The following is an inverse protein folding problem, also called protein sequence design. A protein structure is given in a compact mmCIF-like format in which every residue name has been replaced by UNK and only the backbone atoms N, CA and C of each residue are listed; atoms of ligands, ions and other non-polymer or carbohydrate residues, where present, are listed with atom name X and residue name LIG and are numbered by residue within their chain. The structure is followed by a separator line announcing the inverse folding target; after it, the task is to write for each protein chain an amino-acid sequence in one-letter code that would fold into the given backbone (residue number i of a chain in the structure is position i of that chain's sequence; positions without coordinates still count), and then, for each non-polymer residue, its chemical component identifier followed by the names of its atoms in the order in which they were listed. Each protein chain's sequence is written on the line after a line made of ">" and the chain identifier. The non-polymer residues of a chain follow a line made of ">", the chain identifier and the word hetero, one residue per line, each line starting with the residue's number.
data_IF_190159729761
#
_entry.id   IF_190159729761
#
_cell.length_a   1.000
_cell.length_b   1.000
_cell.length_c   1.000
_cell.angle_alpha   90.00
_cell.angle_beta   90.00
_cell.angle_gamma   90.00
#
_symmetry.space_group_name_H-M   'P 1'
#
loop_
_entity.id
_entity.type
_entity.pdbx_description
1 polymer ?
#
# COMPACT_ATOMS: atom_id res chain seq x y z
N UNK A 1 27.94 7.43 8.19
CA UNK A 1 26.81 8.92 8.20
C UNK A 1 25.13 9.42 9.25
N UNK A 2 25.56 10.31 9.77
CA UNK A 2 24.47 10.51 10.32
C UNK A 2 22.86 11.14 9.81
N UNK A 3 22.33 10.61 10.30
CA UNK A 3 20.71 10.54 9.46
C UNK A 3 19.89 11.28 10.32
N UNK A 4 19.17 12.78 9.99
CA UNK A 4 17.86 12.92 10.42
C UNK A 4 16.94 11.93 10.50
N UNK A 5 16.18 11.97 11.35
CA UNK A 5 14.93 11.67 11.33
C UNK A 5 13.63 12.00 12.53
N UNK A 6 12.96 12.41 11.32
CA UNK A 6 11.33 12.84 12.29
C UNK A 6 10.52 11.91 12.01
N UNK A 7 9.83 11.67 13.44
CA UNK A 7 8.49 10.70 13.51
C UNK A 7 7.58 11.43 13.95
N UNK A 8 6.34 11.18 13.39
CA UNK A 8 5.06 11.79 13.86
C UNK A 8 4.29 10.43 13.61
N UNK A 9 2.86 10.73 14.98
CA UNK A 9 2.58 9.76 15.37
C UNK A 9 1.39 10.07 15.78
N UNK A 10 -0.44 9.54 15.01
CA UNK A 10 -1.71 9.61 16.25
C UNK A 10 -2.18 8.54 16.04
N UNK A 11 -2.97 8.29 17.08
CA UNK A 11 -3.02 6.88 18.01
C UNK A 11 -4.88 7.50 18.35
N UNK A 12 -5.78 7.49 17.34
CA UNK A 12 -7.09 6.98 17.89
C UNK A 12 -7.64 5.99 18.41
N UNK A 13 -7.74 6.57 19.51
CA UNK A 13 -8.49 5.67 20.91
C UNK A 13 -9.12 6.08 21.97
N UNK A 14 -10.00 5.56 22.18
CA UNK A 14 -11.18 6.16 23.09
C UNK A 14 -11.19 6.13 24.41
N UNK A 15 -10.17 5.12 24.96
CA UNK A 15 -10.12 5.31 26.62
C UNK A 15 -8.70 4.64 26.61
N UNK A 16 -8.00 4.60 26.30
CA UNK A 16 -6.96 3.72 26.70
C UNK A 16 -5.21 4.47 26.66
N UNK A 17 -4.53 4.46 27.90
CA UNK A 17 -2.79 4.80 27.91
C UNK A 17 -2.40 4.36 26.98
N UNK A 18 -1.45 4.56 25.88
CA UNK A 18 -0.81 3.96 25.31
C UNK A 18 1.25 4.25 25.15
N UNK A 19 2.04 3.49 25.27
CA UNK A 19 2.98 3.74 25.39
C UNK A 19 3.48 3.58 23.88
N UNK A 20 4.70 4.24 23.59
CA UNK A 20 5.09 4.31 22.49
C UNK A 20 7.27 4.05 23.34
N UNK A 21 7.83 3.48 22.25
CA UNK A 21 9.22 3.07 22.26
C UNK A 21 9.99 3.08 21.06
N UNK A 22 10.89 3.89 20.97
CA UNK A 22 12.39 4.06 19.83
C UNK A 22 13.11 3.21 20.17
N UNK A 23 13.44 2.47 19.52
CA UNK A 23 14.94 1.07 19.63
C UNK A 23 16.07 1.45 18.56
N UNK A 24 17.00 1.25 18.59
CA UNK A 24 17.97 1.21 18.14
C UNK A 24 18.69 -0.25 17.36
N UNK A 25 19.17 -0.45 16.51
CA UNK A 25 19.27 -1.58 16.14
C UNK A 25 20.22 -2.16 17.16
N UNK A 26 20.84 -2.06 17.89
CA UNK A 26 21.42 -2.40 19.01
C UNK A 26 20.72 -2.76 20.22
N UNK A 27 19.91 -2.04 20.14
CA UNK A 27 19.11 -2.12 21.41
C UNK A 27 18.77 -0.98 22.14
N UNK A 28 19.54 0.06 22.17
CA UNK A 28 19.02 1.29 22.89
C UNK A 28 17.99 1.74 22.53
N UNK A 29 17.39 2.68 23.67
CA UNK A 29 16.49 3.19 23.53
C UNK A 29 16.22 4.53 23.62
N UNK A 30 15.95 5.15 22.53
CA UNK A 30 16.02 6.86 21.78
C UNK A 30 15.24 7.40 22.07
N UNK A 31 13.91 6.89 22.32
CA UNK A 31 12.65 7.30 22.59
C UNK A 31 11.61 7.02 22.96
N UNK A 32 11.33 7.69 24.29
CA UNK A 32 9.78 6.64 25.76
C UNK A 32 9.07 7.45 25.91
N UNK A 33 7.97 7.19 25.75
CA UNK A 33 7.16 8.14 25.60
C UNK A 33 5.71 7.33 26.22
N UNK A 34 4.96 7.43 27.64
CA UNK A 34 3.62 6.95 28.17
C UNK A 34 2.60 8.11 27.45
N UNK A 35 1.61 7.07 27.90
CA UNK A 35 0.14 7.73 27.67
C UNK A 35 -0.01 8.79 26.36
N UNK A 36 0.77 8.53 25.43
CA UNK A 36 0.59 9.11 23.84
C UNK A 36 -0.92 8.95 23.16
N UNK A 37 -1.11 10.00 22.91
CA UNK A 37 -2.37 10.24 21.67
C UNK A 37 -1.98 11.12 20.76
N UNK A 38 -1.09 11.70 20.47
CA UNK A 38 -0.57 12.41 19.10
C UNK A 38 0.99 13.22 19.57
N UNK A 39 1.84 13.17 18.68
CA UNK A 39 3.04 13.55 18.77
C UNK A 39 3.87 13.41 17.30
N UNK A 40 4.90 14.49 17.65
CA UNK A 40 5.92 14.24 16.43
C UNK A 40 7.65 14.66 17.61
N UNK A 41 8.56 13.63 17.03
CA UNK A 41 9.43 14.77 17.17
C UNK A 41 10.44 13.67 16.59
N UNK A 42 11.99 14.18 16.60
CA UNK A 42 13.00 14.23 16.13
C UNK A 42 14.00 13.67 16.85
N UNK A 43 15.12 12.87 15.65
CA UNK A 43 16.65 12.22 16.48
C UNK A 43 17.32 11.93 15.24
N UNK A 44 18.55 11.98 15.24
CA UNK A 44 19.43 11.96 14.55
C UNK A 44 19.93 10.29 15.17
N UNK A 45 19.83 9.61 13.51
CA UNK A 45 20.93 7.97 14.06
C UNK A 45 22.57 8.37 13.92
N UNK A 46 22.87 7.58 14.57
CA UNK A 46 24.68 7.72 14.75
C UNK A 46 24.82 6.75 14.16
N UNK A 47 24.24 5.34 13.62
CA UNK A 47 24.58 3.88 13.40
C UNK A 47 23.42 3.93 12.21
N UNK A 48 24.07 2.90 11.61
CA UNK A 48 23.58 2.32 10.48
C UNK A 48 23.02 1.00 10.39
N UNK A 49 21.04 0.54 10.58
CA UNK A 49 20.75 -0.55 10.81
C UNK A 49 19.05 -0.20 11.23
N UNK A 50 18.37 -0.61 11.13
CA UNK A 50 16.69 -1.22 11.61
C UNK A 50 16.70 -0.48 12.82
N UNK A 51 15.90 0.49 12.81
CA UNK A 51 15.34 1.30 13.69
C UNK A 51 13.69 0.89 14.18
N UNK A 52 13.39 0.59 15.53
CA UNK A 52 12.22 -0.23 15.67
C UNK A 52 11.15 0.66 16.35
N UNK A 53 9.88 0.99 15.97
CA UNK A 53 8.80 1.95 16.59
C UNK A 53 8.00 0.79 17.47
N UNK A 54 7.79 0.71 18.61
CA UNK A 54 7.04 -0.43 19.29
C UNK A 54 5.71 0.55 19.73
N UNK A 55 4.57 0.20 19.67
CA UNK A 55 3.48 0.85 20.61
C UNK A 55 2.44 -0.29 21.22
N UNK A 56 2.58 -0.40 22.81
CA UNK A 56 1.60 -0.97 23.37
C UNK A 56 0.37 -0.19 23.66
N UNK A 57 -0.38 -0.98 24.42
CA UNK A 57 -1.67 -0.66 25.01
C UNK A 57 -1.81 -1.15 26.60
N UNK A 58 -2.57 -0.29 26.99
CA UNK A 58 -2.39 -0.99 28.70
C UNK A 58 -4.19 -0.69 28.91
N UNK A 59 -4.08 -2.26 29.13
CA UNK A 59 -5.74 -2.72 29.00
C UNK A 59 -6.12 -4.10 28.72
N UNK A 60 -6.87 -4.79 29.66
CA UNK A 60 -7.68 -6.01 29.70
C UNK A 60 -8.50 -5.61 28.46
N UNK A 61 -8.07 -5.51 27.84
CA UNK A 61 -9.45 -5.24 26.89
C UNK A 61 -9.83 -6.40 26.07
N UNK A 62 -10.39 -7.06 26.81
CA UNK A 62 -11.39 -8.43 25.85
C UNK A 62 -12.93 -8.44 25.00
N UNK A 63 -12.56 -6.41 24.76
CA UNK A 63 -13.50 -5.92 24.32
C UNK A 63 -12.96 -4.49 23.36
N UNK A 64 -11.99 -4.89 22.97
CA UNK A 64 -11.71 -3.40 21.97
C UNK A 64 -12.23 -3.32 20.81
N UNK A 65 -12.90 -1.99 20.38
CA UNK A 65 -13.06 -1.45 19.39
C UNK A 65 -11.48 -1.40 18.70
N UNK A 66 -11.80 -1.53 17.18
CA UNK A 66 -10.28 -1.66 16.89
C UNK A 66 -9.30 -0.20 17.18
N UNK A 67 -8.13 -0.39 17.71
CA UNK A 67 -7.23 0.26 17.18
C UNK A 67 -6.83 1.05 16.00
N UNK A 68 -6.82 2.09 15.72
CA UNK A 68 -5.88 3.02 14.40
C UNK A 68 -4.92 3.91 15.15
N UNK A 69 -3.74 3.44 14.29
CA UNK A 69 -2.56 4.18 14.75
C UNK A 69 -2.17 4.33 13.17
N UNK A 70 -1.64 5.92 13.10
CA UNK A 70 -1.46 6.54 12.58
C UNK A 70 0.02 6.88 12.37
N UNK A 71 0.88 6.10 11.36
CA UNK A 71 2.16 7.04 11.57
C UNK A 71 3.24 7.03 9.90
N UNK A 72 4.07 8.24 10.75
CA UNK A 72 4.61 9.16 9.24
C UNK A 72 5.90 9.26 10.00
N UNK A 73 6.98 8.56 9.12
CA UNK A 73 8.32 8.23 9.52
C UNK A 73 9.09 8.61 8.34
N UNK A 74 9.83 9.76 8.62
CA UNK A 74 10.60 10.81 7.41
C UNK A 74 12.11 10.57 7.63
N UNK A 75 13.02 10.39 6.74
CA UNK A 75 14.75 10.14 6.80
C UNK A 75 15.21 11.41 6.06
N UNK A 76 16.67 11.61 6.80
CA UNK A 76 17.31 12.86 5.51
C UNK A 76 16.26 13.82 5.54
N UNK A 77 16.75 14.14 4.19
CA UNK A 77 16.55 15.75 3.39
C UNK A 77 14.51 15.53 3.86
N UNK A 78 13.87 14.95 3.96
CA UNK A 78 12.50 14.70 4.19
C UNK A 78 12.21 15.15 5.25
N UNK A 79 13.08 14.49 6.50
CA UNK A 79 13.26 14.84 7.79
C UNK A 79 13.15 16.52 7.87
N UNK A 80 14.11 17.18 7.17
CA UNK A 80 13.97 18.34 7.51
C UNK A 80 12.98 19.03 7.35
N UNK A 81 12.70 20.39 8.60
CA UNK A 81 11.55 21.04 8.76
C UNK A 81 11.71 22.27 7.04
N UNK A 82 11.49 22.41 6.02
CA UNK A 82 11.51 22.99 4.96
C UNK A 82 10.85 24.71 5.39
N UNK A 83 9.73 24.53 6.24
CA UNK A 83 8.84 25.87 6.43
C UNK A 83 9.93 26.38 6.71
N UNK A 84 10.97 26.64 7.91
CA UNK A 84 11.71 27.15 8.53
C UNK A 84 12.61 27.72 8.33
N UNK A 85 13.56 26.47 6.65
CA UNK A 85 14.28 27.06 6.06
C UNK A 85 13.89 28.18 5.22
N UNK A 86 13.29 28.03 4.44
CA UNK A 86 12.65 28.93 3.51
C UNK A 86 12.74 30.47 4.08
N UNK A 87 12.39 30.17 5.30
CA UNK A 87 11.98 32.08 5.53
C UNK A 87 13.41 32.95 5.87
N UNK A 88 14.50 32.03 5.59
CA UNK A 88 15.85 32.37 6.36
C UNK A 88 16.91 33.24 5.13
N UNK A 89 16.61 32.39 3.54
CA UNK A 89 17.20 32.70 2.25
C UNK A 89 16.46 32.92 1.38
N UNK A 90 15.41 33.77 1.82
CA UNK A 90 14.70 34.59 0.76
C UNK A 90 15.28 35.75 0.11
N UNK A 91 16.51 35.44 -0.71
CA UNK A 91 17.25 36.63 -1.77
C UNK A 91 18.31 36.26 -2.41
N UNK A 92 18.13 34.24 -2.71
CA UNK A 92 18.97 33.78 -3.87
C UNK A 92 17.86 32.93 -4.58
N UNK A 93 16.73 32.93 -4.33
CA UNK A 93 15.99 31.31 -4.47
C UNK A 93 15.29 31.17 -5.75
N UNK A 94 15.92 32.23 -6.30
CA UNK A 94 14.89 31.76 -8.15
C UNK A 94 15.61 30.50 -8.84
N UNK A 95 16.95 30.72 -8.58
CA UNK A 95 17.34 29.80 -9.82
C UNK A 95 17.34 28.32 -8.69
N UNK A 96 17.14 28.38 -7.81
CA UNK A 96 16.90 27.05 -6.67
C UNK A 96 15.62 26.15 -6.87
N UNK A 97 14.44 27.09 -7.31
CA UNK A 97 13.20 26.70 -7.63
C UNK A 97 13.02 26.24 -9.24
N UNK A 98 13.78 26.66 -9.60
CA UNK A 98 13.77 25.82 -11.02
C UNK A 98 14.54 24.85 -11.19
N UNK A 99 15.75 24.46 -10.45
CA UNK A 99 16.64 23.06 -10.09
C UNK A 99 15.93 21.75 -9.35
N UNK A 100 14.36 22.63 -8.56
CA UNK A 100 13.64 21.83 -7.49
C UNK A 100 12.67 21.08 -8.64
N UNK A 101 12.30 22.27 -9.55
CA UNK A 101 11.05 21.76 -10.16
C UNK A 101 11.92 20.30 -11.30
N UNK A 102 12.98 20.75 -11.48
CA UNK A 102 13.98 19.73 -12.52
C UNK A 102 14.12 18.54 -11.90
N UNK A 103 14.51 18.44 -10.38
CA UNK A 103 14.80 16.88 -9.51
C UNK A 103 13.75 16.40 -9.34
N UNK A 104 12.73 17.18 -9.04
CA UNK A 104 11.20 16.81 -9.02
C UNK A 104 10.44 16.26 -10.08
N UNK A 105 10.98 16.89 -11.41
CA UNK A 105 10.65 16.01 -12.60
C UNK A 105 11.52 14.67 -12.98
N UNK A 106 12.68 14.45 -12.39
CA UNK A 106 13.29 13.29 -12.33
C UNK A 106 13.12 12.37 -12.01
N UNK A 107 12.78 12.80 -10.53
CA UNK A 107 12.28 11.64 -9.14
C UNK A 107 11.17 11.39 -9.54
N UNK A 108 9.77 12.21 -10.63
CA UNK A 108 8.84 11.17 -10.81
C UNK A 108 9.22 10.97 -12.50
N UNK A 109 10.06 10.86 -13.12
CA UNK A 109 10.38 10.24 -13.99
C UNK A 109 10.60 8.48 -14.17
N UNK A 110 11.75 8.57 -12.85
CA UNK A 110 12.14 7.15 -12.51
C UNK A 110 10.88 6.49 -11.79
N UNK A 111 9.64 7.31 -11.02
CA UNK A 111 8.68 6.69 -10.74
C UNK A 111 7.17 6.20 -11.56
N UNK A 112 7.57 6.94 -13.05
CA UNK A 112 6.34 7.09 -13.83
C UNK A 112 7.06 6.10 -14.87
N UNK A 113 8.25 5.45 -14.93
CA UNK A 113 8.76 4.53 -15.83
C UNK A 113 8.48 2.99 -14.84
N UNK A 114 9.07 3.12 -13.63
CA UNK A 114 8.27 2.25 -12.46
C UNK A 114 6.61 1.91 -12.69
N UNK A 115 6.17 2.71 -12.57
CA UNK A 115 4.44 2.55 -12.94
C UNK A 115 4.19 1.90 -14.28
N UNK A 116 4.82 2.55 -14.98
CA UNK A 116 4.52 1.80 -16.77
C UNK A 116 5.27 0.88 -16.97
N UNK A 117 5.87 0.47 -15.82
CA UNK A 117 6.54 -1.20 -16.24
C UNK A 117 5.34 -2.20 -15.73
N UNK A 118 5.19 -1.65 -14.57
CA UNK A 118 4.35 -2.25 -14.00
C UNK A 118 2.77 -2.35 -14.35
N UNK A 119 2.29 -1.37 -15.14
CA UNK A 119 1.19 -1.09 -15.86
C UNK A 119 1.10 -2.29 -17.32
N UNK A 120 2.36 -2.15 -18.17
CA UNK A 120 2.78 -2.93 -19.18
C UNK A 120 2.44 -4.12 -18.71
N UNK A 121 2.75 -4.98 -17.52
CA UNK A 121 3.32 -6.41 -16.76
C UNK A 121 1.65 -6.61 -16.58
N UNK A 122 0.94 -5.76 -15.88
CA UNK A 122 -0.55 -6.20 -15.64
C UNK A 122 -1.37 -6.11 -16.72
N UNK A 123 -1.16 -5.19 -18.13
CA UNK A 123 -1.51 -5.58 -19.54
C UNK A 123 -1.76 -6.69 -20.20
N UNK A 124 -0.53 -7.67 -19.95
CA UNK A 124 -0.13 -9.04 -20.40
C UNK A 124 -0.85 -10.45 -19.40
N UNK A 125 -0.76 -9.77 -18.29
CA UNK A 125 -1.80 -10.97 -17.42
C UNK A 125 -3.28 -10.35 -17.78
N UNK A 126 -3.71 -9.14 -18.00
CA UNK A 126 -5.14 -9.38 -18.61
C UNK A 126 -5.35 -10.03 -20.04
N UNK A 127 -4.28 -9.56 -21.04
CA UNK A 127 -4.66 -10.22 -22.35
C UNK A 127 -4.82 -11.83 -21.89
N UNK A 128 -3.61 -12.56 -21.55
CA UNK A 128 -3.36 -14.36 -21.06
C UNK A 128 -4.28 -14.86 -20.35
N UNK A 129 -5.29 -14.24 -19.13
CA UNK A 129 -6.38 -14.52 -18.53
C UNK A 129 -7.53 -14.57 -19.22
N UNK A 130 -7.58 -13.32 -20.03
CA UNK A 130 -8.73 -13.21 -20.42
C UNK A 130 -9.24 -14.41 -21.66
N UNK A 131 -8.16 -14.44 -22.23
CA UNK A 131 -7.70 -15.21 -23.20
C UNK A 131 -8.67 -16.94 -22.80
N UNK A 132 -7.99 -17.25 -21.97
CA UNK A 132 -8.19 -18.54 -21.25
C UNK A 132 -9.31 -18.61 -20.70
N UNK A 133 -10.39 -17.37 -19.79
CA UNK A 133 -11.47 -17.46 -19.35
C UNK A 133 -12.61 -17.14 -20.50
N UNK A 134 -11.81 -16.48 -21.69
CA UNK A 134 -13.14 -16.44 -22.83
C UNK A 134 -13.02 -17.97 -23.72
N UNK A 135 -11.71 -18.82 -23.68
CA UNK A 135 -11.82 -20.32 -24.15
C UNK A 135 -12.60 -21.48 -23.35
N UNK A 136 -12.67 -21.36 -21.83
CA UNK A 136 -13.35 -22.05 -21.32
C UNK A 136 -14.68 -21.47 -21.46
N UNK A 137 -14.95 -20.09 -21.82
CA UNK A 137 -16.68 -19.83 -21.98
C UNK A 137 -17.17 -20.11 -23.04
N UNK A 138 -16.56 -20.38 -24.15
CA UNK A 138 -16.61 -20.38 -25.77
C UNK A 138 -17.07 -22.08 -25.53
N UNK A 139 -15.98 -23.05 -24.97
CA UNK A 139 -16.05 -24.53 -24.91
C UNK A 139 -17.17 -24.67 -23.84
N UNK A 140 -17.99 -23.98 -22.80
CA UNK A 140 -19.03 -24.70 -22.57
C UNK A 140 -20.38 -24.07 -22.57
N UNK A 141 -20.51 -23.37 -23.37
CA UNK A 141 -21.57 -22.82 -24.40
C UNK A 141 -21.55 -24.05 -25.57
N UNK A 142 -20.86 -24.27 -25.88
CA UNK A 142 -20.81 -25.22 -27.29
C UNK A 142 -21.02 -26.79 -26.29
N UNK A 143 -20.47 -27.14 -25.07
CA UNK A 143 -20.96 -28.36 -24.60
C UNK A 143 -22.93 -28.27 -24.37
N UNK A 144 -23.22 -27.13 -24.15
CA UNK A 144 -24.48 -26.36 -23.31
C UNK A 144 -25.46 -26.63 -25.26
N UNK A 145 -24.67 -26.35 -25.83
CA UNK A 145 -25.47 -26.39 -27.56
C UNK A 145 -25.47 -27.94 -27.43
N UNK A 146 -24.45 -28.55 -27.67
CA UNK A 146 -24.25 -30.31 -27.97
C UNK A 146 -25.23 -31.31 -27.59
N UNK A 147 -25.85 -30.91 -26.18
CA UNK A 147 -27.03 -31.56 -25.48
C UNK A 147 -27.95 -31.05 -25.13
N UNK A 148 -28.59 -29.69 -25.84
CA UNK A 148 -29.51 -29.15 -26.43
C UNK A 148 -29.99 -30.16 -27.68
N UNK A 149 -29.24 -30.35 -28.48
CA UNK A 149 -29.69 -30.92 -29.39
C UNK A 149 -29.85 -32.69 -29.51
N UNK A 150 -29.08 -32.80 -28.27
CA UNK A 150 -28.98 -34.38 -28.39
C UNK A 150 -30.10 -34.83 -27.43
N UNK A 151 -30.60 -34.19 -26.74
CA UNK A 151 -32.06 -33.84 -25.49
C UNK A 151 -33.24 -33.92 -27.05
N UNK A 152 -33.08 -32.93 -27.96
CA UNK A 152 -34.05 -33.24 -28.94
C UNK A 152 -34.35 -34.02 -29.74
N UNK A 153 -33.05 -34.86 -30.16
CA UNK A 153 -32.75 -35.64 -31.36
C UNK A 153 -33.43 -37.06 -30.37
N UNK A 154 -33.28 -37.18 -28.95
CA UNK A 154 -33.11 -38.57 -28.40
C UNK A 154 -35.08 -38.43 -28.18
N UNK A 155 -35.77 -37.13 -28.07
CA UNK A 155 -37.01 -36.94 -27.92
C UNK A 155 -37.82 -37.42 -29.36
N UNK A 156 -37.50 -36.64 -30.39
CA UNK A 156 -38.20 -36.91 -31.56
C UNK A 156 -37.83 -38.61 -31.34
N UNK A 157 -36.98 -39.37 -31.71
CA UNK A 157 -36.22 -40.47 -31.81
C UNK A 157 -37.29 -41.62 -31.04
N UNK A 158 -37.75 -41.04 -29.54
CA UNK A 158 -38.28 -41.45 -28.88
C UNK A 158 -39.95 -42.06 -29.08
N UNK A 159 -40.43 -40.56 -29.65
CA UNK A 159 -41.79 -40.18 -30.26
C UNK A 159 -41.48 -41.25 -31.28
N UNK A 160 -40.73 -41.45 -32.16
CA UNK A 160 -40.80 -41.93 -33.30
C UNK A 160 -40.45 -43.70 -33.14
N UNK A 161 -40.08 -44.34 -32.43
CA UNK A 161 -40.03 -45.50 -31.96
C UNK A 161 -41.39 -45.75 -31.26
N UNK A 162 -41.95 -44.88 -30.27
CA UNK A 162 -43.45 -45.41 -29.83
C UNK A 162 -44.49 -44.95 -30.64
N UNK A 163 -44.09 -44.36 -31.90
CA UNK A 163 -45.92 -44.14 -32.56
C UNK A 163 -46.87 -43.43 -31.90
N UNK A 164 -46.53 -42.55 -31.13
CA UNK A 164 -47.34 -41.15 -30.70
C UNK A 164 -47.24 -40.34 -31.66
N UNK A 165 -47.24 -39.90 -32.91
CA UNK A 165 -47.67 -39.44 -33.84
C UNK A 165 -47.58 -40.29 -35.66
#
# INVERSE_FOLDING_TARGET
>A
MNTSQTVRHSIFAWESGFFLQVTSPYGNNLHHQENVTHGQFAFTTTEGGNYLACFWIDGNHQRSKGVTVSLDWRTGIAAKDWESVARKEKIEGIELELRKLEGIVEAIGENLIYLKSREAEMREVSETTNTRVAMFSIMSLAVCFAVSVLQLVYLKTFFRKKKLI
#
